data_IF_224724191593
#
_entry.id   IF_224724191593
#
_cell.length_a   1.000
_cell.length_b   1.000
_cell.length_c   1.000
_cell.angle_alpha   90.00
_cell.angle_beta   90.00
_cell.angle_gamma   90.00
#
_symmetry.space_group_name_H-M   'P 1'
#
loop_
_entity.id
_entity.type
_entity.pdbx_description
1 polymer ?
#
# COMPACT_ATOMS: atom_id res chain seq x y z
N UNK A 1 67.31 -14.76 18.14
CA UNK A 1 66.28 -13.66 17.88
C UNK A 1 65.15 -14.54 17.20
N UNK A 2 63.88 -14.59 17.78
CA UNK A 2 62.83 -15.03 16.53
C UNK A 2 62.20 -14.15 16.85
N UNK A 3 62.03 -13.99 15.27
CA UNK A 3 60.76 -13.06 14.72
C UNK A 3 59.51 -13.37 14.87
N UNK A 4 58.49 -13.06 15.66
CA UNK A 4 57.21 -13.24 15.75
C UNK A 4 56.12 -12.86 14.34
N UNK A 5 55.93 -13.36 13.79
CA UNK A 5 55.44 -12.66 12.86
C UNK A 5 53.81 -12.68 12.87
N UNK A 6 53.10 -11.74 13.29
CA UNK A 6 51.40 -11.49 14.12
C UNK A 6 50.72 -11.74 12.27
N UNK A 7 50.22 -12.96 12.15
CA UNK A 7 48.81 -13.11 10.92
C UNK A 7 48.15 -12.08 11.42
N UNK A 8 47.47 -10.95 11.31
CA UNK A 8 46.30 -10.01 11.04
C UNK A 8 45.64 -10.87 10.05
N UNK A 9 44.70 -11.63 10.86
CA UNK A 9 43.54 -12.30 9.88
C UNK A 9 42.02 -11.04 10.28
N UNK A 10 42.25 -10.44 8.99
CA UNK A 10 41.43 -9.82 8.18
C UNK A 10 39.87 -10.52 8.08
N UNK A 11 38.95 -10.70 8.91
CA UNK A 11 37.40 -11.27 8.74
C UNK A 11 36.87 -10.46 8.23
N UNK A 12 36.61 -10.71 6.85
CA UNK A 12 36.12 -9.73 5.74
C UNK A 12 34.38 -10.17 6.07
N UNK A 13 33.68 -9.95 6.71
CA UNK A 13 32.32 -10.00 7.02
C UNK A 13 31.38 -9.78 6.01
N UNK A 14 30.99 -10.75 5.10
CA UNK A 14 30.17 -10.25 4.32
C UNK A 14 29.07 -9.52 4.15
N UNK A 15 29.31 -8.03 3.57
CA UNK A 15 28.43 -6.69 3.62
C UNK A 15 27.10 -7.60 2.42
N UNK A 16 26.12 -8.15 3.63
CA UNK A 16 24.69 -8.12 2.78
C UNK A 16 24.30 -6.71 2.54
N UNK A 17 24.79 -6.82 1.30
CA UNK A 17 23.40 -5.76 0.65
C UNK A 17 22.17 -6.19 1.20
N UNK A 18 21.46 -5.57 2.36
CA UNK A 18 20.03 -5.14 2.55
C UNK A 18 19.67 -4.25 2.00
N UNK A 19 19.07 -4.20 0.53
CA UNK A 19 18.15 -3.85 -0.20
C UNK A 19 17.52 -2.62 0.95
N UNK A 20 17.82 -1.28 1.15
CA UNK A 20 16.83 -0.49 1.87
C UNK A 20 15.40 -1.20 1.98
N UNK A 21 14.68 -1.81 2.40
CA UNK A 21 13.06 -1.79 1.91
C UNK A 21 12.66 -0.30 2.54
N UNK A 22 12.58 0.32 1.59
CA UNK A 22 11.98 1.90 1.64
C UNK A 22 11.11 1.74 2.95
N UNK A 23 11.76 2.54 4.33
CA UNK A 23 11.10 2.46 5.90
C UNK A 23 9.94 3.24 5.23
N UNK A 24 9.08 3.19 5.77
CA UNK A 24 7.52 4.30 5.52
C UNK A 24 8.40 5.27 6.54
N UNK A 25 7.73 6.31 6.29
CA UNK A 25 7.99 7.84 6.56
C UNK A 25 7.04 7.85 8.22
N UNK A 26 7.88 7.76 9.01
CA UNK A 26 7.48 7.75 10.40
C UNK A 26 6.73 8.86 11.06
N UNK A 27 6.98 9.83 10.03
CA UNK A 27 6.16 11.78 10.41
C UNK A 27 5.10 11.35 9.49
N UNK A 28 4.52 10.85 8.40
CA UNK A 28 3.89 10.63 7.68
C UNK A 28 2.64 9.75 8.24
N UNK A 29 3.13 8.35 8.97
CA UNK A 29 2.18 7.86 9.34
C UNK A 29 1.51 8.19 10.60
N UNK A 30 2.13 9.04 11.51
CA UNK A 30 2.04 9.71 12.80
C UNK A 30 1.07 10.70 12.54
N UNK A 31 1.31 11.61 11.52
CA UNK A 31 0.50 12.54 10.52
C UNK A 31 -0.83 11.91 10.33
N UNK A 32 -1.06 10.59 9.60
CA UNK A 32 -2.41 10.20 8.89
C UNK A 32 -3.25 9.92 10.13
N UNK A 33 -2.81 9.18 11.79
CA UNK A 33 -3.11 8.71 12.95
C UNK A 33 -3.66 9.93 13.58
N UNK A 34 -3.29 11.20 13.34
CA UNK A 34 -3.23 12.37 14.31
C UNK A 34 -4.05 13.58 13.60
N UNK A 35 -4.30 13.65 12.29
CA UNK A 35 -5.32 14.27 11.75
C UNK A 35 -6.25 13.96 10.45
N UNK A 36 -5.93 12.75 10.31
CA UNK A 36 -6.52 11.91 8.82
C UNK A 36 -5.99 12.71 8.04
N UNK A 37 -5.04 13.71 7.75
CA UNK A 37 -4.66 14.41 6.20
C UNK A 37 -3.34 13.92 5.95
N UNK A 38 -3.48 13.13 5.24
CA UNK A 38 -2.27 12.98 4.65
C UNK A 38 -1.95 13.16 3.29
N UNK A 39 -2.11 14.05 2.12
CA UNK A 39 -2.29 14.47 1.14
C UNK A 39 -0.58 14.33 0.53
N UNK A 40 -0.40 13.83 -0.51
CA UNK A 40 1.26 13.42 -1.56
C UNK A 40 1.98 12.66 -0.09
N UNK A 41 1.50 12.24 1.22
CA UNK A 41 2.64 11.44 2.44
C UNK A 41 2.93 10.24 1.21
N UNK A 42 4.60 9.79 1.58
CA UNK A 42 4.81 8.57 1.72
C UNK A 42 4.38 7.53 2.79
N UNK A 43 3.72 6.86 2.88
CA UNK A 43 3.48 5.63 3.60
C UNK A 43 3.86 4.47 2.73
N UNK A 44 4.46 4.42 2.02
CA UNK A 44 5.21 2.86 0.98
C UNK A 44 5.42 2.34 2.23
N UNK A 45 4.95 0.69 1.95
CA UNK A 45 5.66 -0.18 2.87
C UNK A 45 5.15 0.01 4.16
N UNK A 46 4.32 0.97 4.61
CA UNK A 46 4.01 1.53 5.87
C UNK A 46 2.76 0.17 6.40
N UNK A 47 2.84 -0.60 7.54
CA UNK A 47 1.97 -1.37 8.42
C UNK A 47 0.86 -0.64 9.06
N UNK A 48 -0.19 -0.37 8.48
CA UNK A 48 -1.67 0.14 8.69
C UNK A 48 -2.83 -0.85 9.38
N UNK A 49 -2.33 -2.22 8.92
CA UNK A 49 -3.32 -3.37 9.27
C UNK A 49 -3.82 -2.90 10.64
N UNK A 50 -5.29 -3.29 10.32
CA UNK A 50 -6.64 -2.99 11.03
C UNK A 50 -6.54 -1.40 11.23
N UNK A 51 -6.11 -0.57 10.74
CA UNK A 51 -5.92 0.62 10.95
C UNK A 51 -7.69 1.26 10.62
N UNK A 52 -8.14 2.10 11.68
CA UNK A 52 -9.44 2.96 11.73
C UNK A 52 -8.97 4.50 10.89
N UNK A 53 -9.33 3.85 9.29
CA UNK A 53 -9.20 5.40 8.25
C UNK A 53 -10.15 5.69 7.86
N UNK A 54 -11.21 5.66 8.59
CA UNK A 54 -12.42 6.77 7.76
C UNK A 54 -12.42 7.87 7.34
N UNK A 55 -12.88 7.66 6.41
CA UNK A 55 -12.81 9.31 5.75
C UNK A 55 -11.80 10.41 5.51
N UNK A 56 -10.76 9.56 5.67
CA UNK A 56 -9.23 10.41 5.48
C UNK A 56 -8.93 10.86 4.21
N UNK A 57 -8.24 11.76 3.98
CA UNK A 57 -7.44 12.17 3.06
C UNK A 57 -6.09 11.37 2.57
N UNK A 58 -5.91 10.86 2.29
CA UNK A 58 -4.94 9.96 1.27
C UNK A 58 -4.73 10.30 -0.13
N UNK A 59 -5.51 11.63 -0.66
CA UNK A 59 -5.23 11.87 -2.19
C UNK A 59 -3.80 11.56 -2.29
N UNK A 60 -3.05 11.35 -3.57
CA UNK A 60 -1.54 11.19 -4.33
C UNK A 60 -0.98 10.70 -3.24
N UNK A 61 -1.21 10.31 -2.33
CA UNK A 61 -0.18 9.34 -1.11
C UNK A 61 0.30 8.25 -2.42
N UNK A 62 1.75 7.94 -1.70
CA UNK A 62 2.04 6.95 -1.84
C UNK A 62 2.05 5.28 -0.66
N UNK A 63 1.02 4.54 -0.76
CA UNK A 63 0.86 3.35 -0.64
C UNK A 63 1.65 2.08 -1.30
N UNK A 64 2.56 2.53 -1.91
CA UNK A 64 3.07 1.34 -2.88
C UNK A 64 3.75 0.09 -2.02
N UNK A 65 3.25 -1.43 -1.93
CA UNK A 65 3.32 -2.36 -0.99
C UNK A 65 2.94 -1.93 0.34
N UNK A 66 2.51 -1.09 0.81
CA UNK A 66 1.59 -0.70 1.96
C UNK A 66 0.79 -1.80 2.51
N UNK A 67 0.96 -2.18 3.67
CA UNK A 67 -0.19 -3.75 4.54
C UNK A 67 -1.13 -2.57 4.98
N UNK A 68 -2.65 -2.96 4.23
CA UNK A 68 -3.84 -2.07 5.29
C UNK A 68 -5.03 -3.50 5.00
N UNK A 69 -4.25 -4.78 5.53
CA UNK A 69 -5.51 -5.82 5.93
C UNK A 69 -6.07 -5.46 6.61
N UNK A 70 -7.37 -5.75 6.89
CA UNK A 70 -8.22 -5.30 7.65
C UNK A 70 -8.57 -3.90 7.90
N UNK A 71 -8.15 -3.03 7.38
CA UNK A 71 -7.98 -1.48 7.25
C UNK A 71 -9.68 -1.31 7.39
N UNK A 72 -9.94 -0.29 8.05
CA UNK A 72 -11.25 0.53 7.75
C UNK A 72 -11.09 1.57 7.07
N UNK A 73 -11.32 1.99 5.43
CA UNK A 73 -11.22 2.60 4.55
C UNK A 73 -12.38 3.25 4.36
N UNK A 74 -13.61 3.34 4.63
CA UNK A 74 -14.75 3.45 4.28
C UNK A 74 -15.23 5.01 4.54
N UNK A 75 -15.40 5.45 3.02
CA UNK A 75 -15.45 7.46 2.47
C UNK A 75 -14.21 7.35 2.38
N UNK A 76 -12.80 7.04 2.43
CA UNK A 76 -11.47 7.15 2.40
C UNK A 76 -11.55 8.22 0.70
N UNK A 77 -11.13 9.37 0.92
CA UNK A 77 -10.28 10.12 -0.42
C UNK A 77 -9.14 9.40 -1.03
N UNK A 78 -8.99 8.30 -1.61
CA UNK A 78 -7.14 8.03 -2.75
C UNK A 78 -6.80 8.49 -3.74
N UNK A 79 -8.15 9.37 -4.42
CA UNK A 79 -7.59 10.14 -5.92
C UNK A 79 -6.39 9.89 -5.99
N UNK A 80 -5.61 9.39 -7.12
CA UNK A 80 -4.20 9.71 -7.43
C UNK A 80 -3.57 9.12 -6.95
N UNK A 81 -4.03 8.39 -5.64
CA UNK A 81 -2.57 7.49 -4.82
C UNK A 81 -1.90 6.73 -5.57
N UNK A 82 -1.21 6.06 -5.21
CA UNK A 82 -0.04 4.96 -5.86
C UNK A 82 -0.46 3.57 -4.64
N UNK A 83 -1.04 2.82 -5.05
CA UNK A 83 -1.21 1.33 -4.44
C UNK A 83 -0.57 0.47 -4.77
N UNK A 84 0.05 0.56 -5.65
CA UNK A 84 0.95 -0.89 -6.29
C UNK A 84 1.22 -1.37 -5.39
N UNK A 85 0.60 -2.81 -5.37
CA UNK A 85 1.52 -4.56 -4.61
C UNK A 85 0.85 -4.14 -3.09
N UNK A 86 -0.23 -3.13 -2.80
CA UNK A 86 0.00 -3.03 -1.68
C UNK A 86 -1.76 -4.20 -1.32
N UNK A 87 -1.76 -4.69 0.19
CA UNK A 87 -1.95 -5.66 0.60
C UNK A 87 -3.18 -5.00 1.21
N UNK A 88 -4.78 -4.99 0.79
CA UNK A 88 -6.14 -4.52 1.02
C UNK A 88 -7.00 -5.79 1.46
N UNK A 89 -6.17 -7.15 1.65
CA UNK A 89 -7.04 -8.34 1.99
C UNK A 89 -8.33 -8.50 3.54
N UNK A 90 -9.42 -8.72 3.15
CA UNK A 90 -10.46 -7.89 4.29
C UNK A 90 -10.68 -6.76 4.64
N UNK A 91 -10.13 -5.59 3.38
CA UNK A 91 -10.54 -4.15 4.02
C UNK A 91 -11.69 -3.85 3.75
N UNK A 92 -12.05 -2.71 4.32
CA UNK A 92 -13.39 -2.09 3.86
C UNK A 92 -13.71 -0.99 3.43
N UNK A 93 -13.99 -0.50 2.10
CA UNK A 93 -13.87 0.16 1.06
C UNK A 93 -15.10 1.26 0.36
N UNK A 94 -16.26 0.83 1.52
CA UNK A 94 -17.52 1.50 1.11
C UNK A 94 -17.15 2.89 1.16
N UNK A 95 -18.06 3.46 -0.09
CA UNK A 95 -18.26 4.79 -0.18
C UNK A 95 -16.75 5.39 -0.44
N UNK A 96 -15.62 4.55 -0.61
CA UNK A 96 -14.18 5.28 -1.06
C UNK A 96 -14.02 5.74 -2.30
N UNK A 97 -13.06 6.93 -2.60
CA UNK A 97 -12.78 7.23 -3.57
C UNK A 97 -11.37 6.83 -4.10
N UNK A 98 -11.07 5.95 -5.74
CA UNK A 98 -10.00 5.91 -5.81
C UNK A 98 -9.86 6.35 -7.49
N UNK A 99 -10.25 7.45 -7.42
CA UNK A 99 -9.80 7.66 -9.20
C UNK A 99 -8.95 7.90 -9.98
N UNK A 100 -8.63 7.58 -10.87
CA UNK A 100 -6.82 7.90 -10.77
C UNK A 100 -5.82 7.40 -10.43
N UNK A 101 -6.21 6.26 -8.99
CA UNK A 101 -5.23 5.64 -8.65
C UNK A 101 -4.52 4.80 -9.58
N UNK A 102 -3.23 4.55 -8.79
CA UNK A 102 -2.56 2.95 -9.73
C UNK A 102 -3.03 2.03 -8.58
N UNK A 103 -3.90 1.13 -8.66
CA UNK A 103 -4.55 -0.47 -8.17
C UNK A 103 -3.47 -1.34 -8.66
N UNK A 104 -1.98 -1.56 -9.60
CA UNK A 104 -1.62 -2.60 -9.89
C UNK A 104 -1.22 -4.00 -8.91
N UNK A 105 -1.86 -4.74 -9.46
CA UNK A 105 -0.86 -5.37 -7.99
C UNK A 105 -1.82 -5.46 -6.59
N UNK A 106 -2.54 -4.81 -6.79
CA UNK A 106 -3.43 -4.71 -4.80
C UNK A 106 -3.91 -5.56 -4.71
N UNK A 107 -3.60 -6.58 -3.66
CA UNK A 107 -4.58 -7.60 -3.22
C UNK A 107 -5.70 -6.90 -2.64
N UNK A 108 -6.57 -7.64 -3.15
CA UNK A 108 -8.45 -7.14 -2.43
C UNK A 108 -8.85 -8.40 -2.13
N UNK A 109 -8.25 -9.65 -1.67
CA UNK A 109 -8.92 -10.99 -1.55
C UNK A 109 -10.36 -10.33 -0.13
N UNK A 110 -11.03 -11.24 0.23
CA UNK A 110 -11.95 -10.89 0.84
C UNK A 110 -12.66 -9.33 1.39
N UNK A 111 -11.90 -8.45 0.24
CA UNK A 111 -12.35 -6.90 1.18
C UNK A 111 -13.75 -6.54 0.73
N UNK A 112 -14.26 -5.62 1.52
CA UNK A 112 -15.65 -5.28 0.83
C UNK A 112 -15.81 -3.61 -0.17
N UNK A 113 -16.13 -3.54 -0.92
CA UNK A 113 -16.11 -2.53 -2.01
C UNK A 113 -17.29 -2.33 -2.59
N UNK A 114 -18.20 -1.35 -1.71
CA UNK A 114 -19.70 -0.83 -1.88
C UNK A 114 -19.51 0.56 -2.72
N UNK A 115 -19.99 0.33 -3.58
CA UNK A 115 -19.83 1.81 -4.26
C UNK A 115 -19.09 2.86 -4.23
N UNK A 116 -17.22 2.22 -4.47
CA UNK A 116 -16.75 2.25 -4.33
C UNK A 116 -16.10 3.44 -5.91
N UNK A 117 -15.32 4.60 -6.06
CA UNK A 117 -15.00 5.36 -7.10
C UNK A 117 -14.06 4.74 -7.88
N UNK A 118 -13.92 4.19 -8.74
CA UNK A 118 -12.50 3.69 -9.34
C UNK A 118 -11.84 4.01 -11.04
N UNK A 119 -12.78 5.44 -11.02
CA UNK A 119 -12.91 5.79 -12.62
C UNK A 119 -11.29 6.48 -12.86
N UNK A 120 -10.69 5.66 -14.08
CA UNK A 120 -9.25 6.29 -14.73
C UNK A 120 -8.46 5.65 -13.77
N UNK A 121 -8.49 4.59 -12.79
CA UNK A 121 -7.72 3.81 -12.31
C UNK A 121 -6.71 2.65 -13.09
N UNK A 122 -5.51 2.40 -12.73
CA UNK A 122 -5.16 1.19 -13.48
C UNK A 122 -5.42 -0.01 -12.25
N UNK A 123 -5.65 -0.98 -12.50
CA UNK A 123 -6.16 -1.91 -12.66
C UNK A 123 -5.56 -4.07 -13.02
N UNK A 124 -4.24 -3.47 -13.29
CA UNK A 124 -3.68 -4.99 -13.63
C UNK A 124 -3.18 -5.96 -12.49
N UNK A 125 -3.43 -7.37 -13.23
CA UNK A 125 -2.96 -8.01 -11.55
C UNK A 125 -3.70 -8.09 -10.77
N UNK A 126 -5.11 -7.23 -10.27
CA UNK A 126 -5.60 -7.57 -9.26
C UNK A 126 -6.00 -9.03 -8.63
N UNK A 127 -5.76 -9.07 -7.36
CA UNK A 127 -6.34 -10.51 -6.34
C UNK A 127 -7.72 -9.95 -5.89
N UNK A 128 -8.87 -10.83 -6.22
CA UNK A 128 -10.19 -9.83 -5.70
C UNK A 128 -11.13 -11.23 -5.40
N UNK A 129 -10.21 -12.58 -5.00
CA UNK A 129 -10.74 -13.55 -4.26
C UNK A 129 -11.64 -13.56 -2.45
N UNK A 130 -12.67 -13.86 -3.33
CA UNK A 130 -13.76 -13.59 -2.23
C UNK A 130 -14.31 -12.24 -1.79
N UNK A 131 -13.92 -11.52 -2.75
CA UNK A 131 -14.16 -10.23 -2.52
C UNK A 131 -15.41 -9.55 -3.03
N UNK A 132 -16.13 -9.17 -1.86
CA UNK A 132 -17.86 -8.28 -1.39
C UNK A 132 -17.70 -7.22 -2.73
N UNK A 133 -18.25 -7.58 -3.64
CA UNK A 133 -17.79 -5.77 -5.33
C UNK A 133 -19.49 -5.79 -5.40
N UNK A 134 -19.64 -4.74 -4.93
CA UNK A 134 -20.93 -3.96 -5.53
C UNK A 134 -21.11 -2.46 -5.91
N UNK A 135 -21.77 -2.14 -7.00
CA UNK A 135 -21.65 -0.72 -7.98
C UNK A 135 -20.45 -0.28 -7.93
N UNK A 136 -19.59 -0.93 -8.26
CA UNK A 136 -18.14 -0.48 -8.06
C UNK A 136 -17.26 -1.30 -9.68
N UNK A 137 -16.82 -0.79 -10.51
CA UNK A 137 -16.75 -1.19 -11.72
C UNK A 137 -15.29 -1.36 -11.92
N UNK A 138 -14.77 -2.45 -10.65
CA UNK A 138 -13.26 -3.15 -10.93
C UNK A 138 -13.61 -4.39 -12.14
N UNK A 139 -12.44 -4.28 -12.68
CA UNK A 139 -12.75 -5.09 -14.10
C UNK A 139 -11.75 -5.88 -14.15
N UNK A 140 -11.57 -6.87 -14.38
CA UNK A 140 -10.44 -7.56 -14.60
C UNK A 140 -10.04 -7.68 -15.61
N UNK A 141 -9.20 -7.01 -16.08
CA UNK A 141 -8.18 -6.47 -17.15
C UNK A 141 -9.37 -6.88 -18.58
N UNK A 142 -9.75 -6.36 -18.87
CA UNK A 142 -10.56 -6.24 -20.43
C UNK A 142 -11.13 -4.77 -20.31
N UNK A 143 -11.09 -3.89 -21.50
CA UNK A 143 -11.81 -3.03 -21.86
C UNK A 143 -13.45 -3.83 -22.26
N UNK A 144 -13.99 -2.75 -21.03
CA UNK A 144 -15.56 -2.62 -21.47
C UNK A 144 -15.81 -1.81 -22.44
N UNK A 145 -15.48 -1.91 -23.95
CA UNK A 145 -16.08 -1.31 -25.01
C UNK A 145 -17.85 -1.47 -24.71
N UNK A 146 -18.34 -0.78 -23.85
CA UNK A 146 -20.27 -0.28 -24.10
C UNK A 146 -20.60 0.03 -23.02
#
# INVERSE_FOLDING_TARGET
MKRHLMATLTLLAPLFLVNPVQAENPLHVQQLFSTGECFGCDLSGADLSGAHLLGVDLREANLAGANLEDANLEGADLAGANLEGANLEGAFLTNSTMTNANLDEVNFASATLYDVDVEGASMDNLVITDAEIFNTKIGVGGSYDQ
#
